data_IF_844231061029
#
_entry.id   IF_844231061029
#
_cell.length_a   1.000
_cell.length_b   1.000
_cell.length_c   1.000
_cell.angle_alpha   90.00
_cell.angle_beta   90.00
_cell.angle_gamma   90.00
#
_symmetry.space_group_name_H-M   'P 1'
#
loop_
_entity.id
_entity.type
_entity.pdbx_description
1 polymer ?
#
# COMPACT_ATOMS: atom_id res chain seq x y z
N UNK A 1 -3.31 -8.49 14.19
CA UNK A 1 -2.48 -9.67 13.44
C UNK A 1 -2.20 -11.15 14.54
N UNK A 2 -1.29 -10.53 15.62
CA UNK A 2 -0.70 -11.44 16.41
C UNK A 2 -1.43 -12.97 16.92
N UNK A 3 -2.74 -11.94 17.56
CA UNK A 3 -3.84 -13.29 18.38
C UNK A 3 -3.91 -14.02 17.30
N UNK A 4 -4.92 -13.46 15.93
CA UNK A 4 -5.58 -14.33 14.84
C UNK A 4 -4.67 -15.25 13.94
N UNK A 5 -3.07 -14.92 14.44
CA UNK A 5 -1.91 -15.95 13.69
C UNK A 5 -1.60 -17.28 14.67
N UNK A 6 -1.92 -16.71 15.78
CA UNK A 6 -1.70 -18.02 16.61
C UNK A 6 -3.14 -18.83 16.94
N UNK A 7 -4.44 -18.04 16.46
CA UNK A 7 -5.97 -18.53 16.54
C UNK A 7 -6.01 -19.76 15.38
N UNK A 8 -5.27 -19.12 14.24
CA UNK A 8 -5.20 -20.24 13.06
C UNK A 8 -3.83 -21.06 13.25
N UNK A 9 -2.67 -21.43 14.11
CA UNK A 9 -1.92 -22.19 14.01
C UNK A 9 -0.84 -22.26 13.15
N UNK A 10 -0.55 -21.05 13.19
CA UNK A 10 0.81 -20.84 11.90
C UNK A 10 1.55 -19.96 13.46
N UNK A 11 1.88 -21.24 14.31
CA UNK A 11 3.13 -20.26 15.19
C UNK A 11 4.38 -20.43 15.20
N UNK A 12 4.76 -21.78 14.16
CA UNK A 12 6.44 -21.64 13.91
C UNK A 12 7.47 -20.29 13.00
N UNK A 13 6.38 -19.88 12.21
CA UNK A 13 7.38 -19.03 10.88
C UNK A 13 7.18 -17.29 10.82
N UNK A 14 6.29 -16.94 11.71
CA UNK A 14 5.88 -15.57 12.16
C UNK A 14 6.94 -15.08 13.27
N UNK A 15 7.44 -13.81 12.75
CA UNK A 15 8.32 -13.11 13.53
C UNK A 15 7.52 -11.40 13.07
N UNK A 16 6.79 -11.18 14.63
CA UNK A 16 6.15 -9.47 14.29
C UNK A 16 7.06 -8.53 14.84
N UNK A 17 7.14 -7.63 13.94
CA UNK A 17 8.31 -6.35 14.90
C UNK A 17 6.83 -5.18 14.25
N UNK A 18 7.00 -4.34 15.44
CA UNK A 18 6.02 -3.18 15.77
C UNK A 18 7.47 -1.85 15.37
N UNK A 19 7.06 -1.39 14.36
CA UNK A 19 7.91 -0.69 13.91
C UNK A 19 7.26 0.19 12.74
N UNK A 20 7.91 1.47 12.46
CA UNK A 20 7.44 2.71 11.16
C UNK A 20 8.53 1.87 10.42
N UNK A 21 8.14 1.64 9.20
CA UNK A 21 9.30 1.26 7.79
C UNK A 21 10.26 2.46 7.55
N UNK A 22 10.20 3.15 8.07
CA UNK A 22 10.96 4.01 8.09
C UNK A 22 12.23 3.92 9.00
N UNK A 23 12.34 3.62 10.02
CA UNK A 23 12.97 2.74 11.06
C UNK A 23 13.44 1.64 10.88
N UNK A 24 13.06 0.68 10.02
CA UNK A 24 13.11 -0.83 9.22
C UNK A 24 14.42 -0.94 8.76
N UNK A 25 15.64 -0.96 9.62
CA UNK A 25 17.17 -1.44 9.55
C UNK A 25 17.10 -2.66 8.84
N UNK A 26 16.52 -3.76 7.96
CA UNK A 26 17.12 -4.90 7.64
C UNK A 26 17.99 -4.79 6.45
N UNK A 27 18.75 -5.63 5.95
CA UNK A 27 19.30 -5.50 5.19
C UNK A 27 19.68 -7.24 4.00
N UNK A 28 19.30 -7.59 3.01
CA UNK A 28 19.33 -8.09 2.15
C UNK A 28 18.85 -9.88 2.96
N UNK A 29 17.67 -9.70 2.99
CA UNK A 29 17.48 -10.68 4.37
C UNK A 29 16.09 -11.06 3.39
N UNK A 30 15.18 -10.81 2.88
CA UNK A 30 13.99 -11.34 2.10
C UNK A 30 13.76 -11.27 0.79
N UNK A 31 13.59 -12.14 0.27
CA UNK A 31 13.37 -12.27 -1.29
C UNK A 31 11.83 -12.18 -1.80
N UNK A 32 11.16 -11.52 -0.71
CA UNK A 32 9.43 -10.76 -1.13
C UNK A 32 9.59 -10.03 -0.02
N UNK A 33 8.83 -8.63 -0.52
CA UNK A 33 8.09 -7.83 0.14
C UNK A 33 6.94 -7.45 -0.14
N UNK A 34 5.84 -7.58 0.47
CA UNK A 34 4.26 -7.34 0.10
C UNK A 34 3.89 -6.00 1.07
N UNK A 35 3.18 -5.09 0.35
CA UNK A 35 2.48 -4.18 0.93
C UNK A 35 0.88 -3.38 0.24
N UNK A 36 -0.12 -3.56 1.19
CA UNK A 36 -1.54 -3.66 0.47
C UNK A 36 -2.25 -2.40 1.57
N UNK A 37 -2.70 -2.10 0.90
CA UNK A 37 -3.52 -0.43 1.11
C UNK A 37 -2.44 -0.05 2.81
N UNK A 38 -1.10 0.25 2.58
CA UNK A 38 -0.69 0.70 3.34
C UNK A 38 0.38 1.91 3.11
N UNK A 39 0.40 2.08 2.00
CA UNK A 39 1.41 3.16 1.33
C UNK A 39 1.02 4.22 2.39
N UNK A 40 0.17 4.85 2.12
CA UNK A 40 -0.34 5.90 2.49
C UNK A 40 -0.09 6.55 4.23
N UNK A 41 0.37 5.12 4.75
CA UNK A 41 0.50 5.67 6.24
C UNK A 41 2.29 5.80 6.48
N UNK A 42 2.75 5.69 5.44
CA UNK A 42 4.35 6.20 5.33
C UNK A 42 4.38 7.74 5.20
N UNK A 43 5.34 8.50 6.79
CA UNK A 43 5.40 9.69 6.69
C UNK A 43 6.74 10.02 5.70
N UNK A 44 7.46 9.10 5.18
CA UNK A 44 8.61 9.22 4.42
C UNK A 44 8.11 8.36 2.98
N UNK A 45 8.01 8.38 2.11
CA UNK A 45 7.51 7.56 1.54
C UNK A 45 9.09 7.11 0.31
N UNK A 46 9.71 8.19 0.16
CA UNK A 46 11.13 7.57 -0.46
C UNK A 46 12.10 6.81 0.92
N UNK A 47 12.00 7.24 2.02
CA UNK A 47 13.03 6.31 2.90
C UNK A 47 12.03 5.11 3.17
N UNK A 48 10.82 4.44 3.41
CA UNK A 48 9.92 3.93 3.13
C UNK A 48 10.35 3.03 2.29
N UNK A 49 10.19 3.29 1.46
CA UNK A 49 10.68 2.30 -0.19
C UNK A 49 12.08 2.26 -0.59
N UNK A 50 12.66 2.86 0.12
CA UNK A 50 14.30 2.67 0.24
C UNK A 50 14.90 1.46 1.31
N UNK A 51 14.18 1.93 2.27
CA UNK A 51 14.53 0.46 3.51
C UNK A 51 13.88 -0.61 3.37
N UNK A 52 12.71 -0.58 2.61
CA UNK A 52 12.18 -2.22 2.17
C UNK A 52 13.02 -2.52 0.99
N UNK A 53 13.45 -1.45 0.49
CA UNK A 53 14.68 -2.23 -1.00
C UNK A 53 15.93 -2.60 -0.37
N UNK A 54 16.33 -1.72 0.29
CA UNK A 54 17.63 -2.38 1.44
C UNK A 54 17.63 -3.46 2.35
N UNK A 55 16.13 -4.02 2.34
CA UNK A 55 15.73 -5.11 3.15
C UNK A 55 15.82 -6.52 2.29
N UNK A 56 15.49 -6.31 0.99
CA UNK A 56 15.49 -7.09 0.03
C UNK A 56 17.11 -8.04 -0.49
N UNK A 57 16.85 -9.02 -0.78
CA UNK A 57 18.33 -9.77 -1.33
C UNK A 57 17.96 -9.71 -2.94
N UNK A 58 19.44 -9.36 -3.34
CA UNK A 58 19.51 -9.17 -4.93
C UNK A 58 18.60 -10.89 -5.33
N UNK A 59 17.90 -9.94 -6.63
CA UNK A 59 16.83 -11.06 -7.00
C UNK A 59 15.31 -11.33 -5.93
N UNK A 60 15.39 -10.23 -5.50
CA UNK A 60 13.92 -10.03 -4.45
C UNK A 60 13.09 -9.00 -4.81
N UNK A 61 11.77 -9.09 -4.87
CA UNK A 61 10.92 -7.94 -5.42
C UNK A 61 9.79 -7.46 -4.22
N UNK A 62 9.67 -6.48 -4.40
CA UNK A 62 8.57 -5.82 -3.69
C UNK A 62 6.97 -5.82 -4.49
N UNK A 63 5.96 -6.31 -3.98
CA UNK A 63 4.13 -6.05 -4.82
C UNK A 63 3.91 -4.88 -3.68
N UNK A 64 3.62 -4.20 -4.00
CA UNK A 64 2.24 -2.76 -3.73
C UNK A 64 1.28 -3.31 -4.17
N UNK A 65 -0.02 -3.25 -3.68
CA UNK A 65 -1.75 -3.23 -3.99
C UNK A 65 -2.04 -1.61 -3.19
N UNK A 66 -2.68 -0.88 -3.76
CA UNK A 66 -2.92 0.31 -3.44
C UNK A 66 -4.21 0.82 -4.29
N UNK A 67 -4.90 1.92 -3.80
CA UNK A 67 -5.89 2.73 -4.19
C UNK A 67 -5.23 3.24 -4.70
N UNK A 68 -5.95 4.01 -5.90
CA UNK A 68 -5.73 5.06 -6.97
C UNK A 68 -7.04 5.61 -7.33
N UNK A 69 -7.06 7.13 -7.70
CA UNK A 69 -8.27 7.80 -8.05
C UNK A 69 -8.32 7.64 -9.70
N UNK A 70 -9.65 7.21 -9.77
CA UNK A 70 -10.11 6.37 -11.20
C UNK A 70 -9.97 7.75 -12.30
N UNK A 71 -9.28 7.23 -13.39
CA UNK A 71 -8.77 8.49 -14.41
C UNK A 71 -9.90 8.55 -15.40
N UNK A 72 -10.89 7.65 -15.50
CA UNK A 72 -12.32 8.03 -16.03
C UNK A 72 -13.25 8.94 -15.77
N UNK A 73 -14.28 10.31 -16.23
CA UNK A 73 -14.47 10.97 -15.25
C UNK A 73 -15.65 10.50 -15.19
N UNK A 74 -16.38 9.61 -15.66
CA UNK A 74 -17.54 9.30 -14.87
C UNK A 74 -17.60 8.29 -14.04
N UNK A 75 -16.58 7.32 -14.12
CA UNK A 75 -16.14 6.64 -12.39
C UNK A 75 -16.01 7.39 -11.35
N UNK A 76 -14.76 8.46 -11.87
CA UNK A 76 -14.67 9.42 -11.16
C UNK A 76 -15.61 9.78 -10.01
N UNK A 77 -16.35 10.75 -10.96
CA UNK A 77 -17.87 11.34 -10.19
C UNK A 77 -18.34 10.03 -9.39
N UNK A 78 -18.54 9.26 -9.76
CA UNK A 78 -19.20 7.89 -9.02
C UNK A 78 -18.32 7.34 -7.89
N UNK A 79 -17.16 7.29 -8.11
CA UNK A 79 -16.33 6.74 -7.13
C UNK A 79 -16.82 8.22 -5.81
N UNK A 80 -16.50 9.59 -6.22
CA UNK A 80 -16.21 10.70 -5.36
C UNK A 80 -17.77 11.03 -4.56
N UNK A 81 -18.53 10.36 -5.38
CA UNK A 81 -20.01 10.32 -4.72
C UNK A 81 -20.24 9.56 -3.79
N UNK A 82 -19.87 8.18 -4.13
CA UNK A 82 -19.53 6.99 -2.85
C UNK A 82 -18.40 7.08 -1.89
N UNK A 83 -17.32 7.99 -2.25
CA UNK A 83 -16.29 8.04 -0.82
C UNK A 83 -16.72 8.84 0.24
N UNK A 84 -17.84 10.11 -1.08
CA UNK A 84 -17.72 11.40 0.39
C UNK A 84 -19.28 11.09 0.59
N UNK A 85 -20.40 10.51 0.44
CA UNK A 85 -21.62 9.99 1.21
C UNK A 85 -21.70 9.20 1.51
N UNK A 86 -21.39 7.95 0.65
CA UNK A 86 -21.96 6.76 1.41
C UNK A 86 -21.26 5.62 2.32
N UNK A 87 -19.13 5.78 1.60
CA UNK A 87 -18.48 5.37 2.71
C UNK A 87 -17.98 5.64 3.85
N UNK A 88 -18.63 7.21 4.31
CA UNK A 88 -18.39 8.02 5.74
C UNK A 88 -19.97 7.07 6.63
N UNK A 89 -21.13 7.13 5.48
CA UNK A 89 -22.13 6.96 6.58
C UNK A 89 -22.01 4.97 6.93
N UNK A 90 -21.73 4.69 6.22
CA UNK A 90 -21.09 2.95 6.14
C UNK A 90 -20.80 2.78 7.67
N UNK A 91 -19.06 3.56 7.54
CA UNK A 91 -18.27 3.33 8.83
C UNK A 91 -18.97 3.92 9.88
N UNK A 92 -19.42 5.08 9.70
CA UNK A 92 -20.51 4.93 10.75
C UNK A 92 -21.10 4.29 11.46
N UNK A 93 -22.27 3.16 10.59
CA UNK A 93 -23.48 2.46 11.28
C UNK A 93 -22.56 0.79 11.50
N UNK A 94 -21.02 0.19 10.54
CA UNK A 94 -20.14 -0.43 11.04
C UNK A 94 -19.60 -0.70 12.18
N UNK A 95 -18.59 0.52 12.29
CA UNK A 95 -17.74 1.10 12.54
C UNK A 95 -17.49 1.83 13.71
N UNK A 96 -18.72 3.10 14.12
CA UNK A 96 -18.93 3.88 15.03
C UNK A 96 -17.62 4.88 14.66
N UNK A 97 -17.02 4.48 13.38
CA UNK A 97 -15.76 5.57 13.15
C UNK A 97 -15.84 6.13 11.94
N UNK A 98 -16.79 7.08 11.70
CA UNK A 98 -17.04 8.23 10.66
C UNK A 98 -15.42 8.69 9.97
N UNK A 99 -14.64 9.21 11.11
CA UNK A 99 -13.63 9.92 10.90
C UNK A 99 -11.90 8.89 10.07
N UNK A 100 -12.47 7.88 10.53
CA UNK A 100 -11.62 6.92 9.94
C UNK A 100 -11.18 6.82 8.69
N UNK A 101 -13.24 6.32 8.09
CA UNK A 101 -13.40 6.54 6.85
C UNK A 101 -13.37 7.90 6.07
N UNK A 102 -13.69 8.76 6.56
CA UNK A 102 -13.22 10.39 5.86
C UNK A 102 -11.85 10.40 5.67
N UNK A 103 -10.99 9.96 6.25
CA UNK A 103 -10.11 9.96 6.17
C UNK A 103 -9.51 9.41 5.14
N UNK A 104 -9.37 8.18 5.11
CA UNK A 104 -9.55 7.42 3.88
C UNK A 104 -9.61 7.79 2.25
N UNK A 105 -10.89 8.71 2.48
CA UNK A 105 -11.73 9.16 1.12
C UNK A 105 -10.59 10.13 0.68
N UNK A 106 -9.91 10.99 1.76
CA UNK A 106 -9.69 12.07 1.39
C UNK A 106 -7.93 11.75 1.17
N UNK A 107 -7.27 10.74 1.86
CA UNK A 107 -6.08 10.34 1.35
C UNK A 107 -5.70 9.98 -0.02
N UNK A 108 -7.28 9.00 -0.49
CA UNK A 108 -7.14 8.58 -1.86
C UNK A 108 -6.81 9.51 -2.96
N UNK A 109 -7.95 10.66 -2.74
CA UNK A 109 -7.69 11.62 -3.47
C UNK A 109 -6.69 12.61 -4.10
N UNK A 110 -5.92 12.71 -2.97
CA UNK A 110 -4.42 13.67 -2.83
C UNK A 110 -2.91 12.86 -2.67
N UNK A 111 -3.23 11.36 -3.03
CA UNK A 111 -2.29 10.54 -3.23
C UNK A 111 -1.50 10.36 -4.51
N UNK A 112 -0.30 10.05 -4.42
CA UNK A 112 0.87 10.02 -5.29
C UNK A 112 -0.33 8.61 -6.59
N UNK A 113 -0.22 8.83 -8.13
CA UNK A 113 -0.32 8.13 -8.36
C UNK A 113 0.15 7.11 -9.10
N UNK A 114 -0.25 6.10 -10.02
CA UNK A 114 0.64 4.78 -10.21
C UNK A 114 1.87 5.27 -11.27
N UNK A 115 1.54 6.23 -12.05
CA UNK A 115 3.12 6.61 -12.74
C UNK A 115 3.72 6.91 -11.70
N UNK A 116 3.80 8.10 -10.65
CA UNK A 116 4.36 8.81 -9.79
C UNK A 116 4.82 7.45 -9.00
N UNK A 117 4.38 6.58 -8.56
CA UNK A 117 4.90 5.49 -7.72
C UNK A 117 6.07 5.09 -8.48
N UNK A 118 5.76 4.65 -9.93
CA UNK A 118 6.24 3.55 -10.71
C UNK A 118 7.48 4.56 -10.95
N UNK A 119 7.84 5.55 -11.05
CA UNK A 119 9.08 6.42 -11.28
C UNK A 119 10.01 6.64 -9.78
N UNK A 120 9.12 6.96 -8.88
CA UNK A 120 9.94 7.05 -7.44
C UNK A 120 10.39 5.59 -6.94
N UNK A 121 9.80 4.16 -7.35
CA UNK A 121 10.36 3.20 -6.84
C UNK A 121 11.79 3.25 -7.96
N UNK A 122 11.54 3.93 -9.04
CA UNK A 122 13.00 3.43 -10.18
C UNK A 122 13.93 4.46 -9.46
N UNK A 123 13.78 5.38 -8.82
CA UNK A 123 14.78 6.28 -8.27
C UNK A 123 15.77 6.00 -6.62
N UNK A 124 14.26 4.97 -6.32
CA UNK A 124 15.23 4.26 -5.11
C UNK A 124 16.12 2.89 -5.43
N UNK A 125 15.56 2.98 -7.01
CA UNK A 125 16.87 1.51 -7.05
C UNK A 125 15.92 0.17 -8.09
N UNK A 126 14.61 0.11 -7.58
CA UNK A 126 13.70 -0.93 -8.30
C UNK A 126 14.04 -0.86 -9.75
N UNK A 127 14.26 -2.22 -10.10
CA UNK A 127 14.49 -2.49 -11.90
C UNK A 127 13.24 -3.10 -12.35
N UNK A 128 12.58 -3.36 -13.64
CA UNK A 128 11.98 -4.05 -14.26
C UNK A 128 10.24 -4.05 -13.54
N UNK A 129 10.21 -2.67 -13.09
CA UNK A 129 8.47 -2.44 -12.42
C UNK A 129 7.69 -2.33 -13.65
N UNK A 130 6.95 -3.42 -12.94
CA UNK A 130 5.20 -2.94 -13.95
C UNK A 130 4.05 -2.66 -13.10
N UNK A 131 3.33 -2.05 -13.63
CA UNK A 131 2.05 -1.75 -13.23
C UNK A 131 0.97 -2.06 -13.86
N UNK A 132 0.13 -2.56 -13.02
CA UNK A 132 -1.31 -2.92 -13.21
C UNK A 132 -2.58 -2.50 -12.60
N UNK A 133 -3.15 -1.84 -13.47
CA UNK A 133 -4.63 -1.25 -12.75
C UNK A 133 -5.48 -2.24 -13.06
N UNK A 134 -6.01 -2.55 -11.85
CA UNK A 134 -7.01 -3.86 -11.88
C UNK A 134 -8.35 -3.31 -12.05
N UNK A 135 -9.71 -4.34 -12.83
CA UNK A 135 -10.94 -3.71 -13.61
C UNK A 135 -11.47 -2.97 -11.82
N UNK A 136 -11.84 -2.22 -12.46
CA UNK A 136 -12.90 -0.98 -11.57
C UNK A 136 -12.24 0.27 -11.53
N UNK A 137 -10.32 0.58 -11.95
CA UNK A 137 -9.89 1.57 -11.84
C UNK A 137 -9.61 1.97 -10.75
N UNK A 138 -10.11 1.45 -9.30
CA UNK A 138 -9.87 1.64 -7.66
C UNK A 138 -8.51 1.53 -7.79
N UNK A 139 -7.48 0.57 -7.84
CA UNK A 139 -6.86 -0.50 -7.24
C UNK A 139 -5.57 -0.80 -8.30
N UNK A 140 -4.31 -0.47 -8.23
CA UNK A 140 -3.18 -0.41 -8.78
C UNK A 140 -2.12 -1.42 -8.10
N UNK A 141 -1.46 -2.48 -9.00
CA UNK A 141 -0.57 -3.23 -8.67
C UNK A 141 0.86 -3.50 -8.90
N UNK A 142 1.76 -2.65 -8.34
CA UNK A 142 3.26 -2.44 -8.43
C UNK A 142 3.96 -3.60 -8.53
N UNK A 143 5.57 -4.03 -9.02
CA UNK A 143 6.02 -4.95 -8.95
C UNK A 143 7.33 -4.65 -9.06
N UNK A 144 8.21 -4.24 -8.44
CA UNK A 144 9.64 -4.08 -9.04
C UNK A 144 10.62 -4.84 -8.22
N UNK A 145 11.58 -5.17 -9.02
CA UNK A 145 12.71 -6.08 -8.72
C UNK A 145 14.40 -5.16 -8.17
N UNK A 146 14.78 -5.77 -6.83
CA UNK A 146 15.97 -5.74 -6.48
C UNK A 146 17.34 -6.24 -7.45
N UNK A 147 17.80 -5.96 -8.46
CA UNK A 147 19.06 -6.28 -9.17
C UNK A 147 20.28 -6.11 -8.82
#
# INVERSE_FOLDING_TARGET
CKNRTIDLGFIKNFSFIQSQIENFKKKNKFSLATLAFGLRNFTDLELGLSNIFSSLKVGGRLMIMDFKSPDNKFNKKLYELYTDNVLPKLGEIISGDQKSYQYLSDSIKTYITPEELSVLMSEVGYSKIRSEILPGDIVSIHIGYKT
#
